data_IF_259198343465
#
_entry.id   IF_259198343465
#
_cell.length_a   1.000
_cell.length_b   1.000
_cell.length_c   1.000
_cell.angle_alpha   90.00
_cell.angle_beta   90.00
_cell.angle_gamma   90.00
#
_symmetry.space_group_name_H-M   'P 1'
#
loop_
_entity.id
_entity.type
_entity.pdbx_description
1 polymer ?
#
# COMPACT_ATOMS: atom_id res chain seq x y z
N UNK A 1 -11.58 17.43 7.77
CA UNK A 1 -11.18 16.62 9.12
C UNK A 1 -11.72 17.51 10.05
N UNK A 2 -12.21 18.59 10.05
CA UNK A 2 -11.76 19.44 11.16
C UNK A 2 -13.44 19.80 11.68
N UNK A 3 -14.93 19.69 11.25
CA UNK A 3 -15.81 20.25 11.71
C UNK A 3 -16.35 18.68 12.62
N UNK A 4 -15.92 17.33 12.19
CA UNK A 4 -16.67 16.75 13.42
C UNK A 4 -15.56 16.61 13.89
N UNK A 5 -14.08 16.82 14.52
CA UNK A 5 -13.82 16.91 15.73
C UNK A 5 -14.26 18.30 16.65
N UNK A 6 -14.87 19.22 16.07
CA UNK A 6 -15.20 20.61 16.78
C UNK A 6 -16.72 20.25 17.55
N UNK A 7 -17.21 19.68 17.07
CA UNK A 7 -18.60 18.65 17.13
C UNK A 7 -18.55 17.70 18.54
N UNK A 8 -17.63 16.57 18.61
CA UNK A 8 -17.05 15.71 19.56
C UNK A 8 -16.30 17.06 20.68
N UNK A 9 -15.62 17.74 20.59
CA UNK A 9 -14.71 18.78 21.35
C UNK A 9 -15.87 19.28 22.27
N UNK A 10 -17.00 19.87 21.84
CA UNK A 10 -17.69 20.32 22.29
C UNK A 10 -19.05 20.07 23.04
N UNK A 11 -19.09 18.08 22.97
CA UNK A 11 -19.80 17.63 23.11
C UNK A 11 -19.15 17.12 24.64
N UNK A 12 -18.13 16.59 24.58
CA UNK A 12 -17.44 16.29 25.73
C UNK A 12 -17.19 17.33 26.83
N UNK A 13 -16.74 19.00 26.39
CA UNK A 13 -17.09 20.07 27.17
C UNK A 13 -18.27 19.75 28.24
N UNK A 14 -19.50 19.73 27.22
CA UNK A 14 -20.80 20.10 27.92
C UNK A 14 -21.09 18.88 29.09
N UNK A 15 -20.47 17.59 28.48
CA UNK A 15 -20.78 16.24 29.66
C UNK A 15 -20.14 16.66 30.67
N UNK A 16 -18.84 16.84 30.43
CA UNK A 16 -17.78 16.86 31.69
C UNK A 16 -17.49 18.33 31.85
N UNK A 17 -17.86 19.22 32.01
CA UNK A 17 -17.84 20.88 32.13
C UNK A 17 -16.65 20.89 32.20
N UNK A 18 -15.19 20.03 31.63
CA UNK A 18 -14.00 20.31 31.65
C UNK A 18 -13.04 20.27 29.53
N UNK A 19 -12.28 20.67 29.79
CA UNK A 19 -11.56 20.71 28.47
C UNK A 19 -10.93 19.44 28.08
N UNK A 20 -10.64 19.23 26.78
CA UNK A 20 -10.46 17.92 26.59
C UNK A 20 -8.91 17.42 27.34
N UNK A 21 -8.66 16.00 27.88
CA UNK A 21 -7.60 15.92 28.84
C UNK A 21 -7.43 16.18 29.80
N UNK A 22 -8.79 16.83 30.58
CA UNK A 22 -9.13 16.94 31.72
C UNK A 22 -10.61 15.98 32.15
N UNK A 23 -11.44 15.56 30.92
CA UNK A 23 -12.42 14.32 31.18
C UNK A 23 -11.93 13.25 32.14
N UNK A 24 -12.84 12.72 32.77
CA UNK A 24 -12.67 11.30 33.88
C UNK A 24 -13.93 11.01 33.67
N UNK A 25 -13.91 9.49 34.14
CA UNK A 25 -15.03 8.69 34.53
C UNK A 25 -16.10 9.44 36.01
N UNK A 26 -15.35 9.97 36.72
CA UNK A 26 -15.76 10.22 38.36
C UNK A 26 -17.03 11.18 38.43
N UNK A 27 -18.16 11.06 38.95
CA UNK A 27 -19.19 11.82 38.74
C UNK A 27 -20.03 11.95 37.25
N UNK A 28 -19.82 11.36 36.13
CA UNK A 28 -20.27 11.93 35.06
C UNK A 28 -21.84 10.64 35.19
N UNK A 29 -22.77 11.15 34.75
CA UNK A 29 -24.23 10.92 34.51
C UNK A 29 -24.69 10.17 33.36
N UNK A 30 -23.52 9.73 32.63
CA UNK A 30 -23.68 8.58 31.38
C UNK A 30 -22.98 7.46 31.83
N UNK A 31 -23.29 6.42 30.61
CA UNK A 31 -23.04 4.61 30.69
C UNK A 31 -21.35 5.24 30.20
N UNK A 32 -20.33 4.19 31.03
CA UNK A 32 -18.71 4.40 31.09
C UNK A 32 -19.12 2.58 31.03
N UNK A 33 -17.92 2.59 29.88
CA UNK A 33 -17.60 1.49 29.11
C UNK A 33 -16.29 1.21 29.47
N UNK A 34 -15.60 0.13 29.78
CA UNK A 34 -13.95 0.19 30.44
C UNK A 34 -13.58 -0.83 29.87
N UNK A 35 -12.56 -0.52 29.22
CA UNK A 35 -11.53 -1.81 29.14
C UNK A 35 -11.33 -3.05 29.69
N UNK A 36 -10.90 -4.15 29.22
CA UNK A 36 -10.37 -4.91 30.56
C UNK A 36 -9.33 -5.69 30.99
N UNK A 37 -8.14 -4.55 30.25
CA UNK A 37 -6.66 -4.44 31.17
C UNK A 37 -7.06 -2.85 32.07
N UNK A 38 -7.64 -1.53 31.90
CA UNK A 38 -8.10 -1.02 32.63
C UNK A 38 -8.91 -1.11 33.97
N UNK A 39 -9.79 -2.13 33.76
CA UNK A 39 -10.25 -2.96 35.13
C UNK A 39 -9.74 -3.65 35.91
N UNK A 40 -8.54 -4.22 35.14
CA UNK A 40 -7.48 -4.82 36.25
C UNK A 40 -6.54 -3.72 37.12
N UNK A 41 -6.47 -2.34 36.72
CA UNK A 41 -5.82 -1.60 37.01
C UNK A 41 -6.29 -0.87 38.89
N UNK A 42 -5.04 -0.38 39.28
CA UNK A 42 -5.52 0.06 40.52
C UNK A 42 -4.81 1.57 40.93
N UNK A 43 -5.43 2.32 41.48
CA UNK A 43 -4.60 3.88 41.96
C UNK A 43 -4.21 4.62 40.69
N UNK A 44 -5.39 4.27 39.59
CA UNK A 44 -4.97 5.10 38.79
C UNK A 44 -5.05 6.62 38.64
N UNK A 45 -4.57 7.43 37.52
CA UNK A 45 -4.90 8.80 37.41
C UNK A 45 -6.12 9.07 36.30
N UNK A 46 -7.46 9.95 36.46
CA UNK A 46 -7.79 10.35 35.58
C UNK A 46 -8.38 11.57 35.63
N UNK A 47 -8.90 12.38 34.43
CA UNK A 47 -9.60 13.40 34.41
C UNK A 47 -10.41 13.71 35.78
N UNK A 48 -10.35 14.84 36.28
CA UNK A 48 -11.30 15.62 37.07
C UNK A 48 -12.83 16.08 36.87
N UNK A 49 -13.18 15.94 35.37
CA UNK A 49 -13.90 17.14 34.77
C UNK A 49 -14.10 17.75 35.05
N UNK A 50 -12.67 19.40 35.50
CA UNK A 50 -12.68 20.12 35.70
C UNK A 50 -10.81 20.41 35.02
N UNK A 51 -11.26 21.55 34.51
CA UNK A 51 -9.58 22.02 33.40
C UNK A 51 -8.47 22.24 34.60
N UNK A 52 -7.34 21.30 34.05
CA UNK A 52 -5.84 21.63 34.57
C UNK A 52 -5.92 20.77 35.63
N UNK A 53 -7.25 19.89 36.17
CA UNK A 53 -8.02 18.74 37.31
C UNK A 53 -7.30 17.80 37.33
N UNK A 54 -6.95 16.46 37.69
CA UNK A 54 -7.20 15.22 37.75
C UNK A 54 -7.29 14.35 39.00
N UNK A 55 -8.12 13.46 39.29
CA UNK A 55 -7.88 12.71 40.46
C UNK A 55 -6.69 11.73 39.85
N UNK A 56 -6.03 11.59 41.52
CA UNK A 56 -4.82 10.34 41.70
C UNK A 56 -5.91 9.24 42.69
N UNK A 57 -5.04 8.09 41.90
CA UNK A 57 -5.83 6.80 43.26
C UNK A 57 -6.79 6.79 42.95
N UNK A 58 -7.31 6.92 41.54
CA UNK A 58 -8.90 6.21 41.85
C UNK A 58 -8.58 4.75 41.49
N UNK A 59 -10.12 4.18 41.89
CA UNK A 59 -10.10 2.94 41.94
C UNK A 59 -11.95 2.41 40.89
N UNK A 60 -12.09 1.50 40.33
CA UNK A 60 -13.20 0.99 40.08
C UNK A 60 -13.71 0.42 41.07
N UNK A 61 -15.55 0.59 40.90
CA UNK A 61 -16.18 0.22 41.99
C UNK A 61 -16.46 0.93 43.74
N UNK A 62 -15.13 1.93 43.32
CA UNK A 62 -15.40 2.62 44.78
C UNK A 62 -15.25 4.37 44.03
N UNK A 63 -14.59 4.46 43.30
CA UNK A 63 -14.81 6.11 42.82
C UNK A 63 -15.75 6.64 42.04
N UNK A 64 -15.76 5.45 41.22
CA UNK A 64 -17.43 4.80 40.33
C UNK A 64 -17.30 3.84 39.73
N UNK A 65 -18.15 3.34 39.33
CA UNK A 65 -19.15 2.15 38.85
C UNK A 65 -19.26 1.97 37.00
N UNK A 66 -18.56 1.44 36.56
CA UNK A 66 -18.54 0.97 35.09
C UNK A 66 -19.95 0.04 34.69
N UNK A 67 -20.50 0.92 33.95
CA UNK A 67 -21.74 0.29 32.90
C UNK A 67 -21.09 -1.15 32.19
N UNK A 68 -20.16 -1.05 32.04
CA UNK A 68 -19.76 -2.66 31.31
C UNK A 68 -18.64 -2.77 30.89
N UNK A 69 -17.58 -3.70 30.80
CA UNK A 69 -16.35 -4.08 30.93
C UNK A 69 -16.48 -4.88 30.04
N UNK A 70 -15.29 -4.10 28.63
CA UNK A 70 -15.41 -4.63 27.37
C UNK A 70 -14.23 -4.81 26.82
N UNK A 71 -13.75 -5.19 25.81
CA UNK A 71 -12.61 -5.36 24.81
C UNK A 71 -12.53 -4.27 23.72
N UNK A 72 -12.20 -3.17 24.40
CA UNK A 72 -12.46 -1.74 23.70
C UNK A 72 -11.32 -1.07 23.00
N UNK A 73 -10.37 -1.74 23.54
CA UNK A 73 -8.72 -1.07 23.14
C UNK A 73 -8.65 -1.88 21.49
N UNK A 74 -8.20 -0.43 20.86
CA UNK A 74 -7.02 -0.60 19.63
C UNK A 74 -5.85 -1.32 20.09
N UNK A 75 -5.62 -2.69 19.03
CA UNK A 75 -4.28 -3.39 19.33
C UNK A 75 -3.00 -2.41 18.54
N UNK A 76 -2.15 -2.59 19.98
CA UNK A 76 -0.66 -2.24 19.71
C UNK A 76 0.60 -2.65 18.84
N UNK A 77 1.38 -2.61 18.71
CA UNK A 77 2.87 -3.00 18.43
C UNK A 77 3.42 -3.43 19.86
N UNK A 78 3.62 -4.47 20.11
CA UNK A 78 4.07 -4.90 21.63
C UNK A 78 2.91 -6.16 22.41
N UNK A 79 2.01 -6.31 21.75
CA UNK A 79 0.94 -6.50 22.11
C UNK A 79 1.18 -8.21 22.36
N UNK A 80 0.47 -8.81 22.70
CA UNK A 80 0.92 -10.21 22.55
C UNK A 80 -0.20 -10.60 21.69
N UNK A 81 0.34 -11.74 21.30
CA UNK A 81 -0.90 -12.70 20.38
C UNK A 81 -1.31 -13.58 20.90
N UNK A 82 -2.96 -13.60 21.01
CA UNK A 82 -3.90 -14.68 21.79
C UNK A 82 -4.08 -16.48 21.63
N UNK A 83 -3.58 -15.92 20.64
CA UNK A 83 -3.59 -17.31 19.82
C UNK A 83 -1.65 -18.14 19.87
N UNK A 84 -0.72 -17.78 19.96
CA UNK A 84 0.44 -17.88 19.42
C UNK A 84 1.53 -17.34 20.63
N UNK A 85 0.98 -16.49 21.11
CA UNK A 85 2.21 -15.95 22.69
C UNK A 85 2.65 -14.94 21.73
N UNK A 86 3.01 -14.76 20.74
CA UNK A 86 4.32 -13.84 20.07
C UNK A 86 4.03 -12.22 20.14
N UNK A 87 4.54 -11.70 20.10
CA UNK A 87 4.38 -9.93 20.53
C UNK A 87 4.12 -9.85 18.81
N UNK A 88 2.52 -8.76 18.69
CA UNK A 88 2.31 -8.33 17.42
C UNK A 88 2.96 -7.21 16.84
N UNK A 89 3.67 -7.09 15.70
CA UNK A 89 4.11 -6.07 14.55
C UNK A 89 2.59 -5.37 13.98
N UNK A 90 2.79 -4.56 13.94
CA UNK A 90 2.02 -3.26 12.98
C UNK A 90 3.09 -2.60 11.99
N UNK A 91 2.68 -2.57 10.68
CA UNK A 91 3.14 -1.88 9.66
C UNK A 91 1.86 -0.88 8.70
N UNK A 92 2.45 -0.11 8.24
CA UNK A 92 1.99 0.72 7.45
C UNK A 92 1.87 -0.21 5.98
N UNK A 93 0.29 -0.13 5.33
CA UNK A 93 0.22 -1.18 4.43
C UNK A 93 -0.52 -0.24 2.72
N UNK A 94 -0.31 -0.42 1.75
CA UNK A 94 -1.38 -0.02 0.34
C UNK A 94 -2.26 -0.67 0.28
N UNK A 95 -3.96 -0.42 0.40
CA UNK A 95 -4.57 -0.94 0.28
C UNK A 95 -4.83 -0.94 -1.22
N UNK A 96 -4.54 -2.25 -1.84
CA UNK A 96 -4.82 -2.29 -3.13
C UNK A 96 -6.41 -2.89 -3.64
N UNK A 97 -6.81 -3.54 -2.56
CA UNK A 97 -8.17 -4.02 -2.78
C UNK A 97 -9.09 -4.31 -1.55
N UNK A 98 -10.24 -4.47 -2.17
CA UNK A 98 -11.16 -4.23 -0.66
C UNK A 98 -12.22 -5.06 -1.22
N UNK A 99 -12.81 -6.46 -0.31
CA UNK A 99 -14.12 -6.85 -0.29
C UNK A 99 -14.95 -6.47 0.56
N UNK A 100 -16.64 -5.82 0.10
CA UNK A 100 -18.05 -5.15 0.38
C UNK A 100 -18.81 -6.34 1.00
N UNK A 101 -19.09 -6.83 2.00
CA UNK A 101 -20.26 -7.57 2.37
C UNK A 101 -21.68 -6.41 2.37
N UNK A 102 -21.97 -6.49 1.39
CA UNK A 102 -23.20 -5.38 1.27
C UNK A 102 -24.55 -6.28 1.78
N UNK A 103 -24.49 -7.15 1.84
CA UNK A 103 -26.00 -7.72 2.44
C UNK A 103 -26.97 -7.85 1.67
N UNK A 104 -28.07 -6.94 2.02
CA UNK A 104 -29.56 -6.79 1.08
C UNK A 104 -30.08 -5.38 1.24
N UNK A 105 -28.39 -4.20 1.58
CA UNK A 105 -28.55 -2.99 1.87
C UNK A 105 -29.12 -2.04 0.58
N UNK A 106 -28.52 -2.71 -0.66
CA UNK A 106 -29.05 -2.44 -2.08
C UNK A 106 -30.08 -2.95 -2.65
N UNK A 107 -30.08 -4.12 -2.73
CA UNK A 107 -31.22 -5.18 -2.94
C UNK A 107 -32.59 -4.61 -2.52
N UNK A 108 -32.48 -4.75 -1.15
CA UNK A 108 -33.90 -4.31 -0.78
C UNK A 108 -34.58 -2.88 -1.46
N UNK A 109 -33.56 -2.07 -1.10
CA UNK A 109 -34.13 -0.56 -1.77
C UNK A 109 -34.61 -0.48 -3.13
N UNK A 110 -33.69 -1.32 -3.85
CA UNK A 110 -34.14 -1.58 -5.16
C UNK A 110 -35.25 -2.53 -5.69
N UNK A 111 -35.58 -3.68 -4.61
CA UNK A 111 -36.28 -4.66 -5.00
C UNK A 111 -36.15 -5.46 -5.23
N UNK A 112 -34.85 -6.06 -5.85
CA UNK A 112 -34.14 -7.19 -6.27
C UNK A 112 -34.09 -8.27 -5.38
N UNK A 113 -35.09 -9.13 -6.25
CA UNK A 113 -35.79 -10.43 -5.67
C UNK A 113 -35.22 -11.32 -6.26
N UNK A 114 -34.86 -12.46 -6.56
CA UNK A 114 -34.81 -13.69 -6.96
C UNK A 114 -35.89 -14.86 -6.44
N UNK A 115 -36.41 -16.03 -7.13
CA UNK A 115 -36.76 -17.15 -7.08
C UNK A 115 -36.04 -18.19 -6.44
N UNK A 116 -35.98 -18.61 -4.79
CA UNK A 116 -35.23 -20.02 -4.47
C UNK A 116 -35.80 -21.08 -5.31
N UNK A 117 -34.90 -22.16 -4.63
CA UNK A 117 -35.63 -23.49 -5.55
C UNK A 117 -36.79 -24.22 -5.29
N UNK A 118 -37.19 -23.55 -3.81
CA UNK A 118 -38.97 -24.02 -4.09
C UNK A 118 -39.61 -23.03 -4.58
N UNK A 119 -39.35 -21.45 -5.19
CA UNK A 119 -40.29 -21.25 -5.73
C UNK A 119 -40.41 -19.83 -4.51
N UNK A 120 -39.94 -19.68 -3.87
CA UNK A 120 -40.07 -18.33 -2.76
C UNK A 120 -39.31 -17.34 -3.29
N UNK A 121 -39.55 -15.95 -3.39
CA UNK A 121 -39.16 -14.91 -3.84
C UNK A 121 -38.38 -14.45 -1.95
N UNK A 122 -37.12 -13.87 -2.36
CA UNK A 122 -35.78 -14.05 -1.75
C UNK A 122 -35.27 -12.85 -2.43
N UNK A 123 -35.27 -11.75 -1.17
CA UNK A 123 -34.12 -9.92 -1.67
C UNK A 123 -32.74 -10.50 -1.66
N UNK A 124 -32.00 -10.36 -2.80
CA UNK A 124 -30.97 -10.79 -3.10
C UNK A 124 -29.51 -10.48 -2.86
N UNK A 125 -29.11 -11.17 -2.00
CA UNK A 125 -27.38 -10.81 -1.82
C UNK A 125 -26.48 -10.70 -2.22
N UNK A 126 -25.76 -9.44 -1.85
CA UNK A 126 -24.90 -8.72 -2.69
C UNK A 126 -23.12 -8.22 -1.86
N UNK A 127 -22.58 -8.56 -2.77
CA UNK A 127 -20.95 -8.70 -2.67
C UNK A 127 -20.28 -7.13 -3.93
N UNK A 128 -19.52 -6.57 -3.39
CA UNK A 128 -18.72 -5.87 -4.03
C UNK A 128 -17.33 -6.26 -3.90
N UNK A 129 -16.68 -6.80 -4.93
CA UNK A 129 -14.93 -6.86 -5.19
C UNK A 129 -14.61 -5.77 -5.67
N UNK A 130 -13.70 -5.31 -5.32
CA UNK A 130 -13.00 -3.77 -6.13
C UNK A 130 -11.16 -4.39 -5.59
N UNK A 131 -10.29 -3.85 -7.18
CA UNK A 131 -9.04 -3.59 -7.27
C UNK A 131 -8.79 -2.19 -7.99
N UNK A 132 -7.94 -1.53 -7.10
CA UNK A 132 -7.21 -0.65 -7.69
C UNK A 132 -5.98 -0.82 -8.53
N UNK A 133 -6.77 -1.17 -9.84
CA UNK A 133 -5.46 -1.33 -10.76
C UNK A 133 -3.92 -0.36 -11.02
N UNK A 134 -4.57 0.95 -11.09
CA UNK A 134 -3.35 2.54 -11.22
C UNK A 134 -2.76 2.20 -9.59
N UNK A 135 -3.72 1.58 -8.29
CA UNK A 135 -3.29 2.06 -7.34
C UNK A 135 -1.79 0.43 -6.79
N UNK A 136 -2.38 -0.72 -7.59
CA UNK A 136 -1.19 -1.60 -7.87
C UNK A 136 -0.24 -1.28 -8.61
N UNK A 137 -0.02 -0.67 -9.31
CA UNK A 137 1.43 -0.59 -10.15
C UNK A 137 1.66 0.22 -9.17
N UNK A 138 1.26 1.82 -8.57
CA UNK A 138 1.91 2.51 -7.36
C UNK A 138 2.26 1.97 -6.56
N UNK A 139 1.72 1.02 -5.93
CA UNK A 139 2.41 0.26 -4.82
C UNK A 139 3.78 -0.95 -5.23
N UNK A 140 3.74 -1.34 -6.68
CA UNK A 140 4.29 -1.96 -7.48
C UNK A 140 6.04 -1.70 -7.30
N UNK A 141 5.87 0.03 -7.82
CA UNK A 141 6.80 0.73 -8.05
C UNK A 141 7.59 1.19 -6.53
N UNK A 142 6.60 1.42 -5.04
CA UNK A 142 7.20 1.79 -4.35
C UNK A 142 7.72 0.98 -3.48
N UNK A 143 7.24 -0.70 -3.72
CA UNK A 143 8.05 -2.09 -3.09
C UNK A 143 9.55 -2.29 -4.36
N UNK A 144 9.36 -2.20 -5.26
CA UNK A 144 10.45 -2.42 -6.32
C UNK A 144 11.19 -1.00 -6.89
N UNK A 145 12.51 -0.45 -6.39
CA UNK A 145 12.69 0.72 -6.25
C UNK A 145 14.38 0.45 -5.75
N UNK A 146 15.50 1.29 -6.23
CA UNK A 146 16.80 1.45 -5.70
C UNK A 146 16.86 2.97 -5.70
N UNK A 147 18.34 3.35 -5.64
CA UNK A 147 18.44 5.15 -5.92
C UNK A 147 18.44 5.28 -6.84
N UNK A 148 18.75 4.46 -8.35
CA UNK A 148 19.03 4.56 -9.74
C UNK A 148 17.75 4.66 -10.45
N UNK A 149 16.44 4.56 -9.20
CA UNK A 149 14.87 4.41 -10.19
C UNK A 149 13.93 2.95 -9.92
N UNK A 150 13.13 2.92 -10.73
CA UNK A 150 12.19 1.53 -10.49
C UNK A 150 12.82 0.97 -10.93
N UNK A 151 12.31 -0.53 -10.17
CA UNK A 151 12.84 -2.03 -10.70
C UNK A 151 11.38 -3.04 -11.12
N UNK A 152 11.28 -2.84 -12.12
CA UNK A 152 9.43 -2.93 -12.84
C UNK A 152 9.69 -4.73 -12.59
N UNK A 153 8.91 -5.49 -11.87
CA UNK A 153 8.43 -6.90 -12.04
C UNK A 153 8.40 -7.00 -13.68
N UNK A 154 8.95 -7.86 -13.92
CA UNK A 154 9.02 -8.49 -15.81
C UNK A 154 6.99 -8.15 -16.44
N UNK A 155 6.81 -8.99 -15.20
CA UNK A 155 5.13 -9.40 -15.54
C UNK A 155 4.19 -7.96 -15.76
N UNK A 156 4.50 -6.71 -15.00
CA UNK A 156 3.61 -5.68 -15.30
C UNK A 156 5.07 -4.07 -15.86
N UNK A 157 6.46 -4.62 -16.29
CA UNK A 157 6.93 -3.96 -16.87
C UNK A 157 6.27 -3.32 -18.04
N UNK A 158 6.19 -2.21 -18.46
CA UNK A 158 5.53 -1.29 -19.40
C UNK A 158 6.63 -1.57 -20.95
N UNK A 159 7.49 -1.74 -20.67
CA UNK A 159 8.55 -2.66 -21.72
C UNK A 159 9.80 -3.68 -21.22
N UNK A 160 9.76 -5.02 -21.62
CA UNK A 160 10.40 -5.72 -20.90
C UNK A 160 11.89 -5.42 -21.24
N UNK A 161 12.44 -4.89 -22.54
CA UNK A 161 14.06 -4.62 -23.26
C UNK A 161 14.12 -3.25 -23.53
N UNK A 162 14.88 -2.52 -23.34
CA UNK A 162 15.75 -1.45 -24.00
C UNK A 162 16.93 -1.66 -24.88
N UNK A 163 16.69 -1.84 -26.13
CA UNK A 163 18.13 -1.50 -26.88
C UNK A 163 18.48 -0.06 -26.95
N UNK A 164 20.17 -0.25 -27.06
CA UNK A 164 20.45 1.33 -27.28
C UNK A 164 21.73 1.37 -27.84
N UNK A 165 21.78 2.15 -29.25
CA UNK A 165 23.06 2.04 -29.75
C UNK A 165 24.06 3.24 -28.93
N UNK A 166 25.27 3.31 -28.54
CA UNK A 166 25.97 3.78 -27.81
C UNK A 166 26.38 5.23 -29.05
N UNK A 167 26.58 5.39 -29.91
CA UNK A 167 26.51 6.30 -30.72
C UNK A 167 25.21 6.40 -32.15
N UNK A 168 24.01 7.07 -31.90
CA UNK A 168 23.18 7.04 -33.02
C UNK A 168 23.44 7.74 -34.51
N UNK A 169 24.69 8.42 -34.45
CA UNK A 169 25.39 8.58 -35.37
C UNK A 169 26.20 7.79 -36.09
N UNK A 170 26.69 6.22 -35.55
CA UNK A 170 27.25 5.42 -36.38
C UNK A 170 26.29 4.44 -37.15
N UNK A 171 26.43 4.25 -38.68
CA UNK A 171 25.00 3.76 -39.35
C UNK A 171 25.39 2.15 -38.55
N UNK A 172 26.39 1.56 -38.55
CA UNK A 172 26.57 0.19 -38.37
C UNK A 172 25.87 0.01 -36.83
N UNK A 173 25.86 0.87 -35.80
CA UNK A 173 25.71 0.22 -34.64
C UNK A 173 24.11 0.79 -34.44
N UNK A 174 23.68 1.43 -35.48
CA UNK A 174 22.11 1.90 -35.48
C UNK A 174 21.01 0.89 -36.25
N UNK A 175 21.96 0.14 -37.51
CA UNK A 175 21.03 -0.51 -38.48
C UNK A 175 21.30 -2.29 -37.73
N UNK A 176 22.40 -2.47 -36.45
CA UNK A 176 22.30 -3.25 -35.51
C UNK A 176 21.24 -3.39 -34.50
N UNK A 177 21.35 -2.54 -33.74
CA UNK A 177 20.09 -2.08 -33.20
C UNK A 177 18.50 -2.03 -33.23
N UNK A 178 18.48 -1.67 -34.66
CA UNK A 178 17.22 -1.49 -35.49
C UNK A 178 17.25 -3.12 -35.71
N UNK A 179 17.95 -3.98 -35.98
CA UNK A 179 17.54 -5.63 -36.39
C UNK A 179 17.24 -6.03 -34.55
N UNK A 180 18.02 -5.73 -33.68
CA UNK A 180 17.86 -6.55 -32.71
C UNK A 180 16.39 -5.92 -31.93
N UNK A 181 15.89 -4.79 -32.09
CA UNK A 181 14.96 -4.24 -31.68
C UNK A 181 13.46 -4.59 -32.40
N UNK A 182 13.90 -4.75 -34.19
CA UNK A 182 12.97 -5.95 -34.37
C UNK A 182 12.38 -7.18 -34.37
N UNK A 183 14.35 -7.81 -34.32
CA UNK A 183 13.63 -9.56 -33.87
C UNK A 183 13.29 -9.59 -32.35
N UNK A 184 13.66 -9.24 -31.31
CA UNK A 184 12.53 -8.84 -30.32
C UNK A 184 11.06 -8.89 -30.60
N UNK A 185 10.88 -7.78 -30.71
CA UNK A 185 9.60 -7.41 -31.47
C UNK A 185 8.66 -8.50 -32.47
N UNK A 186 9.31 -9.33 -32.97
CA UNK A 186 8.89 -10.23 -33.64
C UNK A 186 8.72 -11.49 -32.86
N UNK A 187 9.48 -11.97 -31.80
CA UNK A 187 9.41 -12.88 -30.75
C UNK A 187 8.37 -12.39 -29.60
N UNK A 188 7.28 -10.88 -30.23
CA UNK A 188 6.59 -10.64 -29.01
C UNK A 188 6.84 -10.15 -27.75
N UNK A 189 8.26 -9.37 -27.95
CA UNK A 189 8.83 -8.85 -26.82
C UNK A 189 8.42 -7.49 -27.00
N UNK A 190 8.24 -6.48 -25.78
CA UNK A 190 7.95 -5.19 -25.26
C UNK A 190 9.23 -4.67 -25.49
N UNK A 191 9.48 -4.07 -26.65
CA UNK A 191 10.98 -3.29 -26.37
C UNK A 191 11.02 -2.05 -26.90
N UNK A 192 12.22 -1.47 -26.06
CA UNK A 192 12.21 0.12 -27.07
C UNK A 192 13.43 0.06 -27.19
N UNK A 193 13.74 0.87 -28.68
CA UNK A 193 14.81 1.47 -28.93
C UNK A 193 15.24 3.41 -28.58
N UNK A 194 16.26 3.26 -27.90
CA UNK A 194 16.89 4.54 -27.83
C UNK A 194 17.75 5.15 -28.79
N UNK A 195 17.05 5.80 -30.20
CA UNK A 195 17.42 6.28 -31.14
C UNK A 195 17.86 7.95 -30.95
N UNK A 196 17.84 8.57 -29.98
CA UNK A 196 17.87 9.85 -29.26
C UNK A 196 19.95 9.71 -29.88
N UNK A 197 20.18 11.12 -29.89
CA UNK A 197 21.42 11.29 -30.16
C UNK A 197 21.47 12.15 -28.86
N UNK A 198 22.06 11.03 -28.18
CA UNK A 198 22.46 11.73 -26.24
C UNK A 198 23.49 10.97 -26.22
N UNK A 199 24.25 11.38 -24.97
CA UNK A 199 25.41 10.48 -24.49
C UNK A 199 24.81 8.79 -24.06
N UNK A 200 25.73 7.64 -24.20
CA UNK A 200 25.43 6.72 -23.80
C UNK A 200 24.90 6.79 -22.11
N UNK A 201 26.11 7.36 -21.52
CA UNK A 201 25.67 7.57 -20.03
C UNK A 201 23.96 8.02 -19.77
N UNK A 202 24.02 8.76 -20.72
CA UNK A 202 22.20 9.67 -20.42
C UNK A 202 21.51 8.51 -20.57
N UNK A 203 21.55 7.71 -21.74
CA UNK A 203 20.66 7.18 -21.92
C UNK A 203 20.47 5.74 -20.55
N UNK A 204 21.80 5.04 -20.36
CA UNK A 204 21.51 4.46 -19.38
C UNK A 204 20.90 4.79 -18.16
N UNK A 205 21.07 5.80 -18.23
CA UNK A 205 20.62 6.56 -16.15
C UNK A 205 19.36 6.84 -16.83
N UNK A 206 18.51 6.92 -17.63
CA UNK A 206 17.44 7.62 -18.32
C UNK A 206 16.66 5.86 -18.11
N UNK A 207 17.17 4.83 -18.75
CA UNK A 207 16.79 3.31 -18.79
C UNK A 207 16.38 2.59 -17.17
N UNK A 208 17.75 3.07 -16.17
CA UNK A 208 17.72 2.39 -15.14
C UNK A 208 16.38 3.31 -14.28
N UNK A 209 16.62 4.87 -14.60
CA UNK A 209 15.25 5.85 -13.74
C UNK A 209 13.94 4.80 -14.50
N UNK A 210 13.66 4.58 -15.64
CA UNK A 210 12.32 4.42 -16.17
C UNK A 210 12.52 2.52 -15.51
N UNK A 211 13.28 2.17 -15.21
CA UNK A 211 13.73 0.63 -14.18
C UNK A 211 12.92 -0.76 -15.45
N UNK A 212 13.67 -0.51 -17.31
CA UNK A 212 13.28 -1.35 -17.54
C UNK A 212 13.94 -2.58 -17.51
N UNK A 213 13.61 -3.59 -17.56
CA UNK A 213 14.22 -4.69 -16.96
C UNK A 213 15.46 -5.20 -17.30
N UNK A 214 15.61 -5.72 -18.82
CA UNK A 214 17.00 -5.35 -19.76
C UNK A 214 17.23 -4.19 -20.37
N UNK A 215 18.61 -4.50 -20.86
CA UNK A 215 18.98 -3.58 -21.31
C UNK A 215 20.20 -3.99 -21.90
N UNK A 216 20.26 -4.02 -23.53
CA UNK A 216 20.85 -4.37 -24.84
C UNK A 216 22.06 -2.85 -25.03
N UNK A 217 23.01 -3.11 -24.82
CA UNK A 217 23.69 -1.88 -25.58
C UNK A 217 24.32 -2.48 -27.16
N UNK A 218 24.26 -1.60 -28.18
CA UNK A 218 25.10 -2.04 -29.13
C UNK A 218 26.53 -1.08 -29.63
N UNK A 219 27.53 -1.38 -28.97
CA UNK A 219 28.47 -0.82 -28.93
C UNK A 219 29.61 -0.64 -29.91
N UNK A 220 30.62 -0.41 -29.74
CA UNK A 220 31.88 -0.79 -30.64
C UNK A 220 32.45 -2.52 -31.66
N UNK A 221 31.71 -3.26 -30.21
CA UNK A 221 32.18 -4.76 -30.99
C UNK A 221 30.57 -5.59 -31.77
N UNK A 222 29.85 -4.48 -32.08
CA UNK A 222 28.73 -4.84 -32.51
C UNK A 222 28.89 -5.17 -34.16
N UNK A 223 29.78 -5.36 -34.82
CA UNK A 223 29.94 -5.90 -36.01
C UNK A 223 31.33 -7.47 -36.05
N UNK A 224 31.42 -7.53 -34.71
CA UNK A 224 31.36 -8.99 -34.65
C UNK A 224 30.09 -9.77 -33.96
N UNK A 225 29.61 -9.14 -33.95
CA UNK A 225 28.24 -9.62 -33.02
C UNK A 225 27.76 -9.84 -31.73
N UNK A 226 28.62 -9.16 -31.17
CA UNK A 226 28.60 -8.78 -29.72
C UNK A 226 28.17 -7.71 -29.09
N UNK A 227 26.79 -8.06 -28.90
CA UNK A 227 26.59 -6.36 -27.56
C UNK A 227 26.74 -6.86 -26.13
N UNK A 228 26.35 -6.16 -25.53
CA UNK A 228 26.31 -5.49 -24.13
C UNK A 228 24.53 -6.04 -23.47
N UNK A 229 24.87 -6.97 -22.70
CA UNK A 229 23.50 -7.30 -22.32
C UNK A 229 23.35 -7.20 -20.42
N UNK A 230 22.53 -6.46 -19.97
CA UNK A 230 22.49 -6.11 -18.66
C UNK A 230 21.15 -6.06 -17.78
N UNK A 231 20.88 -6.86 -16.96
CA UNK A 231 19.22 -7.25 -16.29
C UNK A 231 19.78 -5.73 -15.01
N UNK A 232 18.12 -5.18 -15.08
CA UNK A 232 18.08 -4.14 -14.51
C UNK A 232 18.69 -4.23 -12.29
N UNK A 233 18.60 -5.35 -12.37
CA UNK A 233 19.28 -5.71 -10.86
C UNK A 233 20.81 -6.03 -11.01
N UNK A 234 21.25 -6.45 -12.11
CA UNK A 234 22.33 -7.39 -12.24
C UNK A 234 23.70 -5.72 -11.83
N UNK A 235 24.54 -6.30 -11.14
CA UNK A 235 26.41 -5.09 -10.84
C UNK A 235 26.16 -4.88 -12.18
N UNK A 236 26.94 -5.72 -13.21
CA UNK A 236 27.39 -5.24 -14.55
C UNK A 236 27.10 -5.78 -15.43
N UNK A 237 26.76 -5.45 -16.66
CA UNK A 237 26.48 -5.74 -17.95
C UNK A 237 27.54 -7.28 -18.63
N UNK A 238 27.26 -7.79 -18.89
CA UNK A 238 27.75 -9.04 -19.97
C UNK A 238 28.07 -9.04 -21.45
N UNK A 239 29.07 -9.64 -21.91
CA UNK A 239 28.83 -9.09 -23.36
C UNK A 239 28.13 -10.54 -23.49
N UNK A 240 27.40 -10.83 -24.62
CA UNK A 240 26.60 -11.63 -25.62
C UNK A 240 26.76 -11.63 -26.71
N UNK A 241 26.36 -12.88 -27.35
CA UNK A 241 26.49 -13.18 -29.08
C UNK A 241 24.67 -12.56 -29.09
N UNK A 242 24.57 -11.56 -30.38
CA UNK A 242 23.39 -10.99 -30.96
C UNK A 242 22.65 -12.27 -30.80
N UNK A 243 22.60 -13.04 -31.06
CA UNK A 243 21.61 -14.24 -31.24
C UNK A 243 21.13 -14.73 -29.67
N UNK A 244 22.34 -14.47 -28.99
CA UNK A 244 21.97 -15.25 -27.64
C UNK A 244 21.17 -13.86 -26.46
N UNK A 245 20.99 -12.51 -26.75
CA UNK A 245 21.25 -11.33 -25.85
C UNK A 245 19.50 -11.02 -25.71
#
# INVERSE_FOLDING_TARGET
>A
GTAHGAAVWRLVRQITNAEVGFAGPVGLDIPVYVDKEVAMMKNFIVGANETDMHYKNVNINKDFTPTEVADIRTIETGDVCPKCGKPIKTAQGIEVGHIFKLGTKYSDALGLKSLDETGKSKTVIMGCYGIGVTRCLAAAIEQNNDENGIIWPVSIAPYHAIVIPVNSKNEEQSEIAEKVYNDLKAKGIEVLLDDRNERAGVKFKDADLIGIPVRIVVGKKCGEGVVEYKERTAENAVEKNIDDA
#
